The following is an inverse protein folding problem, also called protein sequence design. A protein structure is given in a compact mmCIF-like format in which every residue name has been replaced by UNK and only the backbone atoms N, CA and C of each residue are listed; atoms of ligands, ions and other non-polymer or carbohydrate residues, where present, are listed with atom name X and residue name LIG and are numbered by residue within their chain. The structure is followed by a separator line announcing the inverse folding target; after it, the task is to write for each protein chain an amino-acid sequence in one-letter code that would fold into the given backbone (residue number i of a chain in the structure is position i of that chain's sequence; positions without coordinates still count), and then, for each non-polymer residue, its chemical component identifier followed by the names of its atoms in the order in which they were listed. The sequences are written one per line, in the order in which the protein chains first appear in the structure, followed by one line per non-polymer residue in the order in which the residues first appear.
data_IF_220681177363
#
_entry.id   IF_220681177363
#
_cell.length_a   1.000
_cell.length_b   1.000
_cell.length_c   1.000
_cell.angle_alpha   90.00
_cell.angle_beta   90.00
_cell.angle_gamma   90.00
#
_symmetry.space_group_name_H-M   'P 1'
#
loop_
_entity.id
_entity.type
_entity.pdbx_description
1 polymer ?
#
# COMPACT_ATOMS: atom_id res chain seq x y z
N UNK A 1 13.90 72.82 -50.04
CA UNK A 1 14.05 73.49 -48.65
C UNK A 1 13.12 72.25 -47.71
N UNK A 2 13.96 71.39 -47.12
CA UNK A 2 13.66 71.03 -45.90
C UNK A 2 12.99 69.53 -45.59
N UNK A 3 13.26 68.25 -46.13
CA UNK A 3 13.55 67.40 -44.83
C UNK A 3 12.75 67.15 -43.66
N UNK A 4 12.40 65.84 -43.49
CA UNK A 4 12.23 64.64 -42.49
C UNK A 4 11.94 63.11 -42.97
N UNK A 5 11.85 62.33 -43.21
CA UNK A 5 12.22 61.12 -42.25
C UNK A 5 10.80 60.96 -41.51
N UNK A 6 10.28 59.50 -42.15
CA UNK A 6 10.20 58.21 -40.71
C UNK A 6 10.27 57.15 -41.72
N UNK A 7 11.14 56.09 -41.45
CA UNK A 7 10.70 54.37 -42.15
C UNK A 7 10.11 53.67 -40.85
N UNK A 8 9.58 53.01 -41.21
CA UNK A 8 7.80 52.04 -40.57
C UNK A 8 8.40 51.03 -41.55
N UNK A 9 8.91 49.79 -40.88
CA UNK A 9 9.66 48.11 -41.49
C UNK A 9 8.21 47.43 -40.04
N UNK A 10 7.02 46.84 -41.07
CA UNK A 10 6.25 46.20 -40.32
C UNK A 10 6.84 44.65 -40.52
N UNK A 11 7.37 44.01 -39.55
CA UNK A 11 7.67 42.86 -39.49
C UNK A 11 6.70 42.09 -38.93
N UNK A 12 5.87 41.46 -39.55
CA UNK A 12 4.74 40.85 -38.67
C UNK A 12 5.30 39.41 -38.65
N UNK A 13 5.70 38.61 -37.22
CA UNK A 13 6.17 38.06 -36.46
C UNK A 13 5.21 37.06 -36.15
N UNK A 14 4.46 36.19 -37.10
CA UNK A 14 3.14 35.39 -36.22
C UNK A 14 3.59 34.33 -35.37
N UNK A 15 4.21 34.70 -33.86
CA UNK A 15 4.48 33.27 -33.07
C UNK A 15 3.53 32.52 -32.83
N UNK A 16 3.63 31.72 -33.66
CA UNK A 16 2.66 30.09 -33.22
C UNK A 16 3.06 29.58 -31.78
N UNK A 17 2.40 30.00 -31.17
CA UNK A 17 1.93 29.69 -29.81
C UNK A 17 1.95 27.79 -30.10
N UNK A 18 3.33 27.23 -30.42
CA UNK A 18 2.85 25.86 -29.66
C UNK A 18 3.21 25.14 -28.62
N UNK A 19 1.67 24.80 -28.11
CA UNK A 19 1.03 24.55 -26.63
C UNK A 19 1.51 23.01 -26.80
N UNK A 20 2.69 23.01 -26.49
CA UNK A 20 3.64 21.44 -26.02
C UNK A 20 2.22 20.93 -25.08
N UNK A 21 1.10 20.38 -25.54
CA UNK A 21 0.47 19.62 -24.10
C UNK A 21 1.37 18.33 -23.51
N UNK A 22 1.64 18.70 -22.64
CA UNK A 22 2.49 18.05 -22.09
C UNK A 22 1.70 16.61 -21.49
N UNK A 23 2.17 15.38 -22.43
CA UNK A 23 1.37 14.25 -22.12
C UNK A 23 2.22 13.96 -20.56
N UNK A 24 0.92 13.81 -19.78
CA UNK A 24 1.26 13.51 -18.37
C UNK A 24 1.74 12.32 -18.31
N UNK A 25 2.82 11.80 -18.30
CA UNK A 25 3.17 10.54 -18.09
C UNK A 25 2.88 9.91 -16.94
N UNK A 26 1.81 9.65 -17.01
CA UNK A 26 0.74 9.00 -16.01
C UNK A 26 1.36 7.52 -15.77
N UNK A 27 1.78 7.69 -14.27
CA UNK A 27 2.31 6.64 -13.88
C UNK A 27 1.31 5.04 -14.09
N UNK A 28 1.90 4.24 -14.22
CA UNK A 28 1.28 3.08 -14.23
C UNK A 28 0.40 2.03 -13.33
N UNK A 29 -0.18 2.76 -12.78
CA UNK A 29 -0.88 1.80 -11.78
C UNK A 29 -0.04 0.73 -11.19
N UNK A 30 0.09 0.29 -10.40
CA UNK A 30 0.23 -0.96 -9.57
C UNK A 30 -0.51 -1.98 -9.33
N UNK A 31 -0.67 -3.10 -9.10
CA UNK A 31 -1.09 -4.00 -8.10
C UNK A 31 -0.17 -4.26 -6.83
N UNK A 32 -1.02 -4.67 -5.70
CA UNK A 32 -0.47 -5.06 -4.02
C UNK A 32 -1.24 -6.41 -4.35
N UNK A 33 0.01 -7.48 -3.76
CA UNK A 33 -0.42 -8.69 -3.38
C UNK A 33 -0.46 -8.43 -1.51
N UNK A 34 -1.54 -8.69 -0.88
CA UNK A 34 -1.35 -8.64 0.75
C UNK A 34 -1.93 -10.01 0.80
N UNK A 35 -0.77 -11.14 1.62
CA UNK A 35 -0.75 -12.13 1.86
C UNK A 35 -1.38 -12.23 3.42
N UNK A 36 -2.33 -13.07 4.47
CA UNK A 36 -2.60 -12.97 5.90
C UNK A 36 -2.10 -14.62 6.15
N UNK A 37 -1.32 -14.44 6.70
CA UNK A 37 -0.92 -16.33 7.81
C UNK A 37 -1.74 -15.69 8.81
N UNK A 38 -2.58 -17.04 9.57
CA UNK A 38 -2.87 -17.32 10.80
C UNK A 38 -1.94 -17.86 11.80
N UNK A 39 -1.81 -18.20 12.99
CA UNK A 39 -1.45 -19.01 13.69
C UNK A 39 -1.09 -18.65 14.82
N UNK A 40 -1.07 -20.12 16.00
CA UNK A 40 -1.14 -19.56 17.26
C UNK A 40 0.04 -20.38 18.52
N UNK A 41 0.79 -20.95 17.73
CA UNK A 41 2.27 -21.54 18.36
C UNK A 41 3.47 -20.75 18.21
N UNK A 42 4.44 -20.77 19.17
CA UNK A 42 5.84 -20.32 18.94
C UNK A 42 6.18 -20.79 17.80
N UNK A 43 6.53 -22.28 17.60
CA UNK A 43 7.34 -22.81 16.52
C UNK A 43 6.56 -22.39 15.24
N UNK A 44 5.43 -22.41 14.74
CA UNK A 44 4.80 -21.85 13.65
C UNK A 44 4.90 -20.67 13.13
N UNK A 45 6.03 -19.75 14.39
CA UNK A 45 6.20 -18.28 14.32
C UNK A 45 7.32 -18.56 13.48
N UNK A 46 8.36 -19.30 14.25
CA UNK A 46 9.79 -19.38 14.06
C UNK A 46 9.66 -19.91 12.50
N UNK A 47 8.90 -21.60 12.03
CA UNK A 47 8.53 -21.72 10.67
C UNK A 47 8.87 -20.57 9.49
N UNK A 48 7.77 -19.33 9.78
CA UNK A 48 6.84 -18.75 9.30
C UNK A 48 8.00 -17.62 9.07
N UNK A 49 9.11 -16.99 10.24
CA UNK A 49 9.99 -16.64 9.81
C UNK A 49 11.49 -16.64 9.53
N UNK A 50 11.71 -18.53 9.68
CA UNK A 50 12.61 -18.38 8.46
C UNK A 50 12.26 -18.54 7.55
N UNK A 51 11.06 -19.08 6.57
CA UNK A 51 10.58 -19.13 5.26
C UNK A 51 10.83 -17.79 4.92
N UNK A 52 10.46 -16.80 5.24
CA UNK A 52 10.21 -15.41 4.62
C UNK A 52 11.47 -14.88 4.54
N UNK A 53 12.43 -14.98 5.16
CA UNK A 53 13.52 -14.45 5.85
C UNK A 53 14.48 -15.18 4.45
N UNK A 54 14.61 -16.67 4.84
CA UNK A 54 15.40 -17.60 3.91
C UNK A 54 14.90 -18.07 2.36
N UNK A 55 13.70 -17.88 2.69
CA UNK A 55 13.18 -18.38 1.23
C UNK A 55 12.63 -17.69 0.65
N UNK A 56 11.49 -17.11 0.48
CA UNK A 56 10.37 -16.43 0.11
C UNK A 56 10.84 -14.83 -0.96
N UNK A 57 11.60 -14.16 0.54
CA UNK A 57 12.14 -12.95 0.32
C UNK A 57 12.97 -13.07 -0.74
N UNK A 58 14.47 -13.58 -0.77
CA UNK A 58 14.82 -13.99 -1.96
C UNK A 58 14.30 -14.47 -3.15
N UNK A 59 13.55 -15.44 -3.19
CA UNK A 59 13.01 -15.12 -4.55
C UNK A 59 12.25 -14.37 -5.53
N UNK A 60 11.79 -13.89 -4.35
CA UNK A 60 10.87 -12.65 -4.55
C UNK A 60 12.06 -11.52 -5.47
N UNK A 61 12.90 -11.20 -5.17
CA UNK A 61 14.05 -10.36 -5.45
C UNK A 61 14.68 -10.95 -6.44
N UNK A 62 14.99 -12.22 -6.61
CA UNK A 62 15.31 -12.60 -7.64
C UNK A 62 14.23 -12.48 -8.58
N UNK A 63 13.36 -12.16 -8.58
CA UNK A 63 11.96 -12.10 -9.70
C UNK A 63 11.76 -10.42 -9.62
N UNK A 64 12.89 -9.69 -9.22
CA UNK A 64 12.93 -8.05 -9.53
C UNK A 64 11.48 -7.33 -8.39
N UNK A 65 10.95 -8.33 -7.52
CA UNK A 65 10.21 -7.65 -6.58
C UNK A 65 10.94 -7.07 -5.04
N UNK A 66 11.69 -6.18 -5.13
CA UNK A 66 12.87 -5.28 -4.32
C UNK A 66 12.04 -4.78 -3.00
N UNK A 67 10.49 -4.81 -2.56
CA UNK A 67 10.04 -4.18 -1.81
C UNK A 67 8.75 -5.08 -1.00
N UNK A 68 9.45 -6.08 -0.24
CA UNK A 68 8.77 -7.33 0.36
C UNK A 68 8.61 -6.18 2.09
N UNK A 69 7.50 -6.23 2.02
CA UNK A 69 6.69 -6.01 3.46
C UNK A 69 7.04 -7.04 3.86
N UNK A 70 7.20 -7.77 5.51
CA UNK A 70 6.51 -8.57 6.14
C UNK A 70 6.60 -8.46 7.56
N UNK A 71 5.38 -8.00 8.26
CA UNK A 71 5.04 -7.60 9.41
C UNK A 71 4.09 -8.40 10.34
N UNK A 72 4.30 -8.74 11.74
CA UNK A 72 3.77 -9.17 12.77
C UNK A 72 2.64 -8.03 13.22
N UNK A 73 1.19 -8.25 13.95
CA UNK A 73 0.54 -7.54 14.52
C UNK A 73 1.13 -7.41 15.86
N UNK A 74 0.88 -6.13 16.46
CA UNK A 74 1.54 -5.83 17.85
C UNK A 74 0.90 -6.33 18.88
N UNK A 75 -0.44 -6.67 18.68
CA UNK A 75 -1.36 -7.60 19.38
C UNK A 75 -0.62 -9.25 20.26
N UNK A 76 0.05 -9.60 18.84
CA UNK A 76 0.54 -10.95 18.67
C UNK A 76 0.97 -11.66 20.23
N UNK A 77 1.66 -10.63 21.01
CA UNK A 77 2.16 -11.29 22.53
C UNK A 77 0.95 -11.54 23.17
N UNK A 78 0.01 -11.11 23.29
CA UNK A 78 -1.37 -11.20 24.33
C UNK A 78 -2.81 -12.08 23.30
N UNK A 79 -2.60 -12.58 22.20
CA UNK A 79 -3.51 -13.28 21.06
C UNK A 79 -3.54 -14.61 20.65
N UNK A 80 -4.46 -14.85 21.21
CA UNK A 80 -4.26 -16.34 20.75
C UNK A 80 -4.41 -17.02 19.05
N UNK A 81 -4.87 -15.95 18.26
CA UNK A 81 -5.29 -15.74 16.99
C UNK A 81 -4.04 -14.44 16.48
N UNK A 82 -2.44 -15.62 16.26
CA UNK A 82 -1.36 -14.53 15.83
C UNK A 82 -2.15 -13.96 14.32
N UNK A 83 -1.24 -12.90 13.66
CA UNK A 83 -1.60 -12.46 12.19
C UNK A 83 0.08 -11.65 12.06
N UNK A 84 0.62 -12.65 11.11
CA UNK A 84 1.49 -12.32 10.72
C UNK A 84 1.05 -11.55 8.65
N UNK A 85 1.61 -10.31 8.07
CA UNK A 85 1.14 -9.77 6.69
C UNK A 85 2.46 -10.18 5.80
N UNK A 86 2.31 -10.50 4.82
CA UNK A 86 2.93 -10.03 3.71
C UNK A 86 2.61 -9.09 3.08
N UNK A 87 3.25 -7.93 2.15
CA UNK A 87 2.74 -7.23 1.34
C UNK A 87 3.55 -7.04 0.46
N UNK A 88 3.88 -6.80 -1.05
CA UNK A 88 4.54 -6.47 -2.29
C UNK A 88 3.75 -5.46 -3.74
N UNK A 89 4.10 -4.85 -3.89
CA UNK A 89 3.32 -4.37 -5.23
C UNK A 89 3.86 -5.41 -6.30
N UNK A 90 2.99 -5.83 -7.15
CA UNK A 90 3.38 -6.18 -8.68
C UNK A 90 2.94 -5.66 -10.14
N UNK A 91 3.73 -5.43 -11.20
CA UNK A 91 3.55 -5.09 -12.18
C UNK A 91 1.98 -4.78 -12.97
N UNK A 92 0.92 -6.59 -12.57
CA UNK A 92 0.29 -6.85 -13.28
C UNK A 92 -0.20 -7.92 -12.72
N UNK A 93 -1.14 -8.44 -12.53
CA UNK A 93 -2.23 -9.54 -12.63
C UNK A 93 -1.81 -10.62 -13.05
N UNK A 94 -1.03 -11.07 -14.50
CA UNK A 94 0.13 -12.17 -14.57
C UNK A 94 1.15 -12.50 -13.41
N UNK A 95 1.75 -11.50 -13.14
CA UNK A 95 2.87 -11.50 -11.68
C UNK A 95 2.23 -12.81 -10.86
N UNK A 96 1.07 -12.96 -10.25
CA UNK A 96 0.56 -13.75 -9.40
C UNK A 96 0.65 -15.01 -9.94
N UNK A 97 0.62 -15.80 -11.02
CA UNK A 97 0.33 -16.53 -11.97
C UNK A 97 2.41 -17.15 -11.91
N UNK A 98 2.92 -16.34 -12.46
CA UNK A 98 4.58 -16.43 -12.66
C UNK A 98 5.27 -16.35 -11.54
N UNK A 99 4.55 -15.57 -10.18
CA UNK A 99 5.37 -16.05 -9.13
C UNK A 99 5.48 -17.48 -8.65
N UNK A 100 3.80 -17.75 -8.34
CA UNK A 100 3.82 -19.48 -8.03
C UNK A 100 4.75 -20.38 -8.68
N UNK A 101 4.38 -19.84 -10.24
CA UNK A 101 5.18 -20.95 -11.43
C UNK A 101 6.87 -20.98 -10.92
N UNK A 102 7.51 -19.58 -10.75
CA UNK A 102 8.61 -19.53 -10.51
C UNK A 102 9.00 -20.36 -8.89
N UNK A 103 8.14 -20.07 -7.91
CA UNK A 103 8.47 -20.59 -6.90
C UNK A 103 8.23 -22.32 -6.81
N UNK A 104 7.28 -22.29 -7.53
CA UNK A 104 7.29 -24.48 -7.43
C UNK A 104 8.34 -24.97 -8.59
N UNK A 105 9.14 -24.12 -9.19
CA UNK A 105 10.22 -24.66 -9.88
C UNK A 105 11.50 -24.38 -9.44
N UNK A 106 11.76 -23.57 -8.20
CA UNK A 106 13.28 -23.09 -8.00
C UNK A 106 13.36 -24.26 -7.05
N UNK A 107 14.41 -24.52 -6.87
CA UNK A 107 15.17 -25.68 -6.21
C UNK A 107 15.88 -24.75 -5.09
N UNK A 108 16.62 -23.54 -5.26
CA UNK A 108 16.76 -22.88 -4.01
C UNK A 108 16.04 -22.47 -3.05
N UNK A 109 14.75 -21.59 -3.52
CA UNK A 109 13.94 -21.99 -2.83
C UNK A 109 12.77 -22.87 -1.91
N UNK A 110 13.10 -23.99 -2.73
CA UNK A 110 12.32 -25.20 -2.04
C UNK A 110 13.55 -25.58 -1.01
N UNK A 111 14.57 -25.71 -1.20
CA UNK A 111 15.93 -26.26 -0.31
C UNK A 111 15.53 -24.75 0.88
N UNK A 112 15.41 -23.85 0.62
CA UNK A 112 15.52 -23.13 2.01
C UNK A 112 14.55 -23.12 2.59
N UNK A 113 13.37 -23.36 1.52
CA UNK A 113 11.81 -23.49 2.77
C UNK A 113 11.30 -24.41 3.11
N UNK A 114 12.01 -25.43 2.94
CA UNK A 114 12.37 -27.12 3.80
C UNK A 114 11.21 -27.51 4.79
N UNK A 115 11.38 -26.76 5.97
CA UNK A 115 10.97 -26.73 6.67
C UNK A 115 9.30 -26.18 6.99
N UNK A 116 8.90 -25.20 6.24
CA UNK A 116 7.65 -24.59 6.05
C UNK A 116 6.68 -25.60 4.61
N UNK A 117 7.02 -25.66 3.70
CA UNK A 117 6.58 -26.86 2.54
C UNK A 117 6.24 -28.02 3.21
N UNK A 118 7.10 -28.72 3.66
CA UNK A 118 6.80 -30.39 3.99
C UNK A 118 6.49 -30.46 5.50
N UNK A 119 5.89 -29.88 5.72
CA UNK A 119 5.62 -29.72 6.95
C UNK A 119 4.59 -31.48 7.50
N UNK A 120 4.50 -32.07 8.38
CA UNK A 120 3.28 -33.07 8.86
C UNK A 120 2.08 -32.14 8.69
N UNK A 121 0.72 -32.62 8.58
CA UNK A 121 -0.26 -32.90 8.39
C UNK A 121 -0.89 -32.34 9.55
N UNK A 122 -0.35 -32.66 10.87
CA UNK A 122 -0.91 -33.04 12.00
C UNK A 122 -0.14 -31.75 12.76
N UNK A 123 1.27 -31.13 12.19
CA UNK A 123 2.26 -29.81 12.51
C UNK A 123 1.88 -29.04 11.91
N UNK A 124 0.83 -28.68 11.60
CA UNK A 124 0.98 -27.30 9.82
C UNK A 124 2.00 -26.38 10.31
N UNK A 125 2.49 -25.52 9.29
CA UNK A 125 3.14 -23.97 9.43
C UNK A 125 2.70 -23.56 10.02
N UNK A 126 0.81 -22.88 9.75
CA UNK A 126 0.20 -22.46 9.95
C UNK A 126 -1.76 -22.97 10.24
N UNK A 127 -2.66 -21.58 10.47
CA UNK A 127 -3.81 -22.41 10.74
C UNK A 127 -4.35 -22.10 9.40
N UNK A 128 -4.57 -20.52 8.83
CA UNK A 128 -5.21 -20.37 7.42
C UNK A 128 -3.95 -19.55 6.76
N UNK A 129 -4.22 -19.72 5.75
CA UNK A 129 -3.19 -18.43 4.81
C UNK A 129 -4.73 -17.31 3.76
N UNK A 130 -4.82 -16.07 3.77
CA UNK A 130 -5.73 -15.22 3.15
C UNK A 130 -4.68 -14.45 1.90
N UNK A 131 -5.37 -14.54 0.62
CA UNK A 131 -4.49 -13.97 -0.29
C UNK A 131 -5.96 -12.45 -0.42
N UNK A 132 -5.09 -11.33 -0.35
CA UNK A 132 -6.13 -10.17 -0.66
C UNK A 132 -5.14 -9.63 -2.53
N UNK A 133 -5.58 -9.23 -3.44
CA UNK A 133 -5.60 -8.61 -4.31
C UNK A 133 -6.24 -7.00 -4.65
N UNK A 134 -5.39 -6.29 -4.55
CA UNK A 134 -5.69 -5.05 -4.58
C UNK A 134 -5.29 -4.54 -5.87
N UNK A 135 -5.42 -3.07 -6.38
CA UNK A 135 -4.99 -1.96 -7.33
C UNK A 135 -5.19 -0.52 -6.91
N UNK A 136 -4.08 -0.17 -7.45
CA UNK A 136 -3.59 1.25 -6.23
C UNK A 136 -4.71 2.53 -6.87
N UNK A 137 -4.64 3.17 -5.88
CA UNK A 137 -5.49 4.49 -6.65
C UNK A 137 -5.02 5.09 -7.72
N UNK A 138 -5.96 5.87 -8.56
CA UNK A 138 -5.31 6.73 -9.38
C UNK A 138 -4.28 7.71 -8.90
N UNK A 139 -4.27 8.18 -8.08
CA UNK A 139 -3.83 9.33 -7.46
C UNK A 139 -2.40 9.51 -6.69
N UNK A 140 -2.70 7.40 -6.19
CA UNK A 140 -1.39 7.33 -5.16
C UNK A 140 -1.33 5.76 -6.43
N UNK A 141 -0.52 5.86 -7.57
CA UNK A 141 -0.63 4.96 -8.32
C UNK A 141 0.76 3.73 -8.10
N UNK A 142 1.51 3.91 -7.24
CA UNK A 142 2.38 3.01 -6.93
C UNK A 142 2.94 3.41 -5.33
N UNK A 143 3.34 2.43 -4.69
CA UNK A 143 3.86 1.97 -3.62
C UNK A 143 5.38 2.92 -3.07
N UNK A 144 5.00 3.64 -2.27
CA UNK A 144 5.94 4.60 -1.35
C UNK A 144 6.86 3.74 -0.30
N UNK A 145 8.18 3.86 -0.48
CA UNK A 145 8.42 3.00 0.46
C UNK A 145 8.64 4.25 1.73
N UNK A 146 8.61 3.76 3.15
CA UNK A 146 8.96 5.01 4.45
C UNK A 146 10.14 5.27 4.52
N UNK A 147 10.18 6.95 4.80
CA UNK A 147 11.65 7.30 4.95
C UNK A 147 11.42 7.79 6.52
N UNK A 148 11.69 6.53 7.35
CA UNK A 148 11.20 6.48 8.77
C UNK A 148 13.04 6.27 9.63
N UNK A 149 13.32 6.97 10.28
CA UNK A 149 14.36 6.88 10.99
C UNK A 149 14.44 6.65 12.18
N UNK A 150 13.45 5.89 12.91
CA UNK A 150 13.95 5.09 14.23
C UNK A 150 13.93 3.81 13.09
N UNK A 151 14.52 2.57 14.21
CA UNK A 151 14.38 1.04 13.88
C UNK A 151 13.24 0.54 13.88
N UNK A 152 13.34 -0.70 12.58
CA UNK A 152 12.39 -1.28 12.46
C UNK A 152 11.14 -1.97 13.80
N UNK A 153 11.91 -2.30 14.99
CA UNK A 153 11.18 -2.88 15.62
C UNK A 153 10.00 -1.49 16.74
N UNK A 154 10.32 -0.49 16.33
CA UNK A 154 9.76 0.55 17.06
C UNK A 154 8.70 1.00 16.31
N UNK A 155 9.07 1.15 14.25
CA UNK A 155 7.98 1.84 14.07
C UNK A 155 6.71 1.26 13.82
N UNK A 156 6.03 2.06 13.84
CA UNK A 156 4.35 1.06 13.43
C UNK A 156 3.75 1.63 12.05
N UNK A 157 3.01 0.48 11.62
CA UNK A 157 2.28 0.82 10.25
C UNK A 157 1.15 0.40 10.98
N UNK A 158 0.08 0.70 10.34
CA UNK A 158 -1.25 1.08 10.25
C UNK A 158 -1.89 0.95 8.86
N UNK A 159 -2.41 -0.65 9.37
CA UNK A 159 -3.20 -1.08 8.08
C UNK A 159 -5.03 -1.01 8.29
N UNK A 160 -5.40 -0.41 7.30
CA UNK A 160 -6.82 0.00 7.32
C UNK A 160 -7.77 -0.77 6.15
N UNK A 161 -9.05 -1.14 6.44
CA UNK A 161 -9.78 -1.79 5.64
C UNK A 161 -11.38 -1.51 5.68
N UNK A 162 -11.47 -0.28 4.72
CA UNK A 162 -12.84 0.24 4.83
C UNK A 162 -13.81 -0.55 3.69
N UNK A 163 -14.85 -1.18 4.43
CA UNK A 163 -15.88 -1.91 4.09
C UNK A 163 -17.22 -1.01 3.37
N UNK A 164 -17.61 -1.18 2.33
CA UNK A 164 -18.79 -0.16 2.09
C UNK A 164 -20.26 -1.44 1.45
N UNK A 165 -21.33 -0.70 1.96
CA UNK A 165 -22.87 -1.26 1.59
C UNK A 165 -22.90 -1.94 0.58
N UNK A 166 -22.46 -1.21 -0.59
CA UNK A 166 -22.52 -1.49 -1.49
C UNK A 166 -21.17 -0.91 -2.47
N UNK A 167 -21.23 -1.87 -3.94
CA UNK A 167 -20.22 -1.07 -5.39
C UNK A 167 -20.14 0.09 -5.13
N UNK A 168 -21.69 1.20 -5.50
CA UNK A 168 -21.99 2.32 -5.65
C UNK A 168 -21.22 3.18 -4.68
N UNK A 169 -21.79 2.96 -2.99
CA UNK A 169 -21.15 3.43 -2.07
C UNK A 169 -19.17 3.17 -1.66
N UNK A 170 -19.47 2.19 -2.19
CA UNK A 170 -17.38 2.40 -2.23
C UNK A 170 -16.76 3.06 -3.24
N UNK A 171 -17.66 3.41 -4.52
CA UNK A 171 -16.75 3.95 -5.36
C UNK A 171 -17.06 5.55 -5.00
N UNK A 172 -17.78 5.81 -4.12
CA UNK A 172 -17.90 6.95 -3.71
C UNK A 172 -16.77 7.35 -2.66
N UNK A 173 -16.77 6.62 -1.90
CA UNK A 173 -15.29 6.25 -0.63
C UNK A 173 -13.82 6.45 -1.70
N UNK A 174 -14.12 5.59 -2.82
CA UNK A 174 -12.65 6.08 -3.37
C UNK A 174 -12.67 7.11 -4.12
N UNK A 175 -13.31 7.51 -4.35
CA UNK A 175 -14.00 9.46 -4.71
C UNK A 175 -12.96 10.22 -4.11
N UNK A 176 -13.37 9.88 -2.87
CA UNK A 176 -13.46 10.77 -1.75
C UNK A 176 -11.56 10.88 -1.45
N UNK A 177 -10.96 9.78 -1.49
CA UNK A 177 -9.84 9.45 -0.99
C UNK A 177 -9.32 10.26 -2.60
N UNK A 178 -9.42 10.01 -3.53
CA UNK A 178 -8.98 10.56 -4.35
C UNK A 178 -9.28 11.86 -4.75
N UNK A 179 -10.82 12.26 -5.71
CA UNK A 179 -11.01 13.91 -6.59
C UNK A 179 -11.18 14.84 -5.34
N UNK A 180 -11.87 13.87 -4.08
CA UNK A 180 -12.15 14.58 -2.59
C UNK A 180 -11.26 15.10 -1.86
N UNK A 181 -9.76 15.00 -2.21
CA UNK A 181 -8.07 15.44 -1.65
C UNK A 181 -8.05 14.84 0.18
N UNK A 182 -8.56 13.92 0.39
CA UNK A 182 -8.21 13.14 1.44
C UNK A 182 -6.88 12.47 1.28
N UNK A 183 -6.28 12.18 0.26
CA UNK A 183 -4.53 11.74 0.25
C UNK A 183 -4.06 12.80 0.32
N UNK A 184 -4.54 14.28 0.01
CA UNK A 184 -3.48 15.06 -0.24
C UNK A 184 -3.75 16.11 1.32
N UNK A 185 -4.56 15.57 2.02
CA UNK A 185 -4.83 15.72 3.50
C UNK A 185 -3.68 15.13 4.14
N UNK A 186 -3.61 13.72 3.64
CA UNK A 186 -2.54 13.01 4.51
C UNK A 186 -1.15 13.30 4.00
N UNK A 187 -0.98 13.64 2.80
CA UNK A 187 0.59 13.89 2.11
C UNK A 187 0.75 15.13 2.79
N UNK A 188 -0.24 16.17 3.13
CA UNK A 188 0.25 17.87 4.32
C UNK A 188 1.21 16.89 5.15
N UNK A 189 0.01 16.41 6.16
CA UNK A 189 0.32 16.06 7.40
C UNK A 189 1.11 14.91 7.42
N UNK A 190 1.98 14.42 6.31
CA UNK A 190 3.14 13.57 6.46
C UNK A 190 2.48 12.29 7.70
N UNK A 191 1.34 11.90 7.14
CA UNK A 191 1.15 10.36 7.15
C UNK A 191 1.78 9.11 7.27
N UNK A 192 3.27 9.22 5.90
CA UNK A 192 3.80 8.34 5.35
C UNK A 192 2.70 7.13 4.68
N UNK A 193 1.94 7.43 4.14
CA UNK A 193 1.42 6.62 3.13
C UNK A 193 2.05 5.68 2.87
N UNK A 194 2.16 4.19 2.67
CA UNK A 194 2.77 3.71 2.29
C UNK A 194 2.37 2.48 0.73
N UNK A 195 1.04 2.79 0.84
CA UNK A 195 0.16 2.60 -0.63
C UNK A 195 -1.59 2.60 -0.32
N UNK A 196 -2.14 3.52 -1.34
CA UNK A 196 -3.86 3.06 -0.91
C UNK A 196 -4.58 2.24 -2.14
N UNK A 197 -5.50 1.39 -2.17
CA UNK A 197 -5.88 0.77 -3.32
C UNK A 197 -7.49 -0.22 -3.15
N UNK A 198 -7.99 -0.01 -3.87
CA UNK A 198 -8.92 -0.64 -4.14
C UNK A 198 -9.07 -2.24 -4.26
N UNK A 199 -9.87 -2.85 -2.94
CA UNK A 199 -9.88 -4.58 -3.44
C UNK A 199 -10.47 -5.25 -4.31
N UNK A 200 -9.50 -5.65 -5.09
CA UNK A 200 -10.17 -6.15 -6.54
C UNK A 200 -10.63 -7.97 -6.27
N UNK A 201 -9.74 -8.52 -5.61
CA UNK A 201 -10.28 -10.20 -4.99
C UNK A 201 -9.65 -10.24 -3.42
N UNK A 202 -10.84 -10.41 -2.32
CA UNK A 202 -11.24 -10.60 -1.71
C UNK A 202 -12.14 -11.28 -0.90
N UNK A 203 -12.05 -11.20 0.97
CA UNK A 203 -13.15 -11.75 1.39
C UNK A 203 -14.17 -10.95 2.12
N UNK A 204 -13.72 -9.71 1.84
CA UNK A 204 -14.42 -8.59 2.72
C UNK A 204 -15.36 -7.43 1.87
N UNK A 205 -15.13 -7.82 0.65
CA UNK A 205 -15.68 -6.85 -0.73
C UNK A 205 -17.03 -6.65 -0.21
N UNK A 206 -17.22 -5.01 -1.17
CA UNK A 206 -16.58 -3.77 -1.75
C UNK A 206 -16.11 -3.40 -0.33
N UNK A 207 -14.41 -3.10 -0.71
CA UNK A 207 -13.59 -2.30 0.41
C UNK A 207 -12.72 -1.84 -0.35
N UNK A 208 -11.82 -0.94 0.22
CA UNK A 208 -10.24 -0.90 0.02
C UNK A 208 -9.60 -0.89 1.15
N UNK A 209 -7.83 -0.65 0.71
CA UNK A 209 -7.06 -0.77 2.51
C UNK A 209 -6.33 0.34 2.08
N UNK A 210 -5.82 0.87 2.91
CA UNK A 210 -4.47 1.75 2.83
C UNK A 210 -3.51 1.12 3.97
N UNK A 211 -2.32 1.33 3.44
CA UNK A 211 -1.31 1.33 4.94
C UNK A 211 -0.47 3.34 5.34
N UNK A 212 -0.73 3.54 6.53
CA UNK A 212 0.39 4.61 6.90
C UNK A 212 1.37 4.23 7.76
N UNK A 213 2.38 4.75 7.66
CA UNK A 213 3.44 4.46 8.92
C UNK A 213 4.09 5.45 10.04
N UNK A 214 4.58 4.93 10.98
CA UNK A 214 4.64 6.37 11.81
C UNK A 214 6.36 5.47 12.55
N UNK A 215 7.26 6.53 13.23
CA UNK A 215 8.13 6.43 14.39
C UNK A 215 7.79 5.28 15.27
N UNK A 216 6.35 5.76 15.72
CA UNK A 216 6.10 5.23 16.88
C UNK A 216 4.85 5.13 17.34
N UNK A 217 4.11 4.49 18.31
CA UNK A 217 2.61 5.10 18.71
C UNK A 217 2.49 5.95 19.05
N UNK A 218 3.03 7.03 19.86
CA UNK A 218 3.06 8.15 20.57
C UNK A 218 2.47 8.96 19.16
N UNK A 219 3.68 9.27 18.25
CA UNK A 219 3.86 9.90 17.26
C UNK A 219 2.14 9.41 16.12
N UNK A 220 2.36 8.33 16.08
CA UNK A 220 0.81 8.12 15.39
C UNK A 220 -0.47 8.55 15.93
N UNK A 221 -0.18 8.92 17.46
CA UNK A 221 -1.46 9.19 18.02
C UNK A 221 -1.57 10.65 17.45
N UNK A 222 -0.68 11.20 17.68
CA UNK A 222 -0.46 13.03 17.79
C UNK A 222 -0.93 13.43 15.99
N UNK A 223 -0.69 12.57 15.22
CA UNK A 223 -1.16 12.43 13.78
C UNK A 223 -2.21 12.45 13.49
N UNK A 224 -2.87 11.75 14.67
CA UNK A 224 -4.29 11.05 14.27
C UNK A 224 -4.98 12.23 15.16
N UNK A 225 -4.88 12.99 16.05
CA UNK A 225 -5.32 13.96 16.54
C UNK A 225 -5.06 15.09 15.56
N UNK A 226 -4.05 15.27 15.14
CA UNK A 226 -3.94 16.52 14.54
C UNK A 226 -4.76 16.31 12.96
N UNK A 227 -5.47 15.21 12.45
CA UNK A 227 -5.94 14.71 10.99
C UNK A 227 -7.36 15.23 11.69
N UNK A 228 -7.74 14.61 12.92
CA UNK A 228 -9.16 14.88 13.36
C UNK A 228 -9.47 16.18 13.68
N UNK A 229 -8.63 17.25 13.83
CA UNK A 229 -8.51 18.77 14.56
C UNK A 229 -8.70 19.36 12.87
N UNK A 230 -7.78 19.23 11.96
CA UNK A 230 -7.89 19.83 10.47
C UNK A 230 -8.61 20.24 9.90
N UNK A 231 -8.55 21.67 9.15
CA UNK A 231 -9.92 22.45 9.27
C UNK A 231 -10.42 21.68 7.61
N UNK A 232 -9.42 20.97 6.47
CA UNK A 232 -9.77 20.86 5.08
C UNK A 232 -10.11 19.24 5.69
N UNK A 233 -9.70 18.67 6.58
CA UNK A 233 -10.64 17.18 6.80
C UNK A 233 -12.18 17.29 8.02
N UNK A 234 -12.07 18.01 8.45
CA UNK A 234 -13.66 18.67 8.92
C UNK A 234 -14.59 19.33 8.21
N UNK A 235 -13.98 19.88 6.90
CA UNK A 235 -14.73 19.96 6.17
C UNK A 235 -14.99 19.25 5.07
N UNK A 236 -14.15 18.36 4.45
CA UNK A 236 -14.30 17.24 3.88
C UNK A 236 -15.31 16.21 4.52
N UNK A 237 -15.14 15.55 5.33
CA UNK A 237 -15.66 14.70 6.48
C UNK A 237 -17.34 15.35 6.51
N UNK A 238 -17.45 16.62 6.42
CA UNK A 238 -18.93 17.00 6.62
C UNK A 238 -19.97 17.03 5.28
N UNK A 239 -19.54 17.13 4.26
CA UNK A 239 -19.96 16.87 2.68
C UNK A 239 -20.78 16.06 3.02
N UNK A 240 -21.90 16.33 2.14
CA UNK A 240 -23.44 15.53 2.20
C UNK A 240 -23.01 14.55 1.37
N UNK A 241 -22.32 14.58 0.17
CA UNK A 241 -21.77 13.56 -0.67
C UNK A 241 -20.91 12.11 -0.11
N UNK A 242 -20.38 12.41 1.09
CA UNK A 242 -19.52 11.48 1.47
C UNK A 242 -20.08 10.84 2.93
N UNK A 243 -21.27 11.33 3.37
CA UNK A 243 -22.02 10.60 4.68
C UNK A 243 -22.13 8.93 4.41
N UNK A 244 -22.05 8.52 5.41
CA UNK A 244 -22.36 7.11 5.40
C UNK A 244 -21.71 5.75 4.13
N UNK A 245 -20.64 6.32 3.70
CA UNK A 245 -20.09 5.83 2.37
C UNK A 245 -19.19 4.42 3.37
N UNK A 246 -18.69 4.45 4.63
CA UNK A 246 -17.96 3.51 5.13
C UNK A 246 -19.67 2.68 6.38
N UNK A 247 -18.95 1.10 5.90
CA UNK A 247 -19.93 0.48 6.78
C UNK A 247 -19.17 0.11 7.83
N UNK A 248 -18.24 -0.50 7.92
CA UNK A 248 -17.47 -1.16 8.80
C UNK A 248 -15.54 -0.48 8.46
N UNK A 249 -14.97 -0.27 9.19
CA UNK A 249 -13.87 -0.20 9.34
C UNK A 249 -13.15 -0.69 10.27
N UNK A 250 -11.71 -1.10 9.90
CA UNK A 250 -10.69 -2.63 10.56
C UNK A 250 -9.56 -1.68 10.34
N UNK A 251 -8.62 -1.72 11.44
CA UNK A 251 -7.54 -1.10 12.05
C UNK A 251 -6.93 -2.22 12.09
N UNK A 252 -5.83 -2.26 11.51
CA UNK A 252 -4.22 -3.55 11.92
C UNK A 252 -3.49 -2.87 12.47
N UNK A 253 -2.91 -2.76 13.77
CA UNK A 253 -2.20 -2.52 14.34
C UNK A 253 -0.62 -3.41 13.68
N UNK A 254 0.61 -2.75 13.03
CA UNK A 254 1.51 -4.27 12.51
C UNK A 254 2.93 -3.58 12.82
N UNK A 255 3.81 -4.10 13.12
CA UNK A 255 5.47 -4.16 13.03
C UNK A 255 6.04 -4.50 12.16
N UNK A 256 6.96 -4.24 11.38
CA UNK A 256 7.94 -4.80 10.74
C UNK A 256 8.96 -6.31 11.48
N UNK A 257 9.33 -6.98 10.03
CA UNK A 257 10.24 -7.79 11.09
C UNK A 257 11.36 -7.48 10.66
N UNK A 258 12.88 -7.89 11.23
CA UNK A 258 13.88 -6.95 10.66
C UNK A 258 14.28 -7.49 9.39
N UNK A 259 13.78 -8.61 8.79
CA UNK A 259 14.33 -8.92 7.59
C UNK A 259 13.01 -8.51 6.67
N UNK A 260 12.16 -7.66 7.11
CA UNK A 260 11.52 -7.08 6.12
C UNK A 260 11.77 -5.76 5.39
N UNK A 261 11.90 -5.75 3.84
CA UNK A 261 12.59 -4.78 2.60
C UNK A 261 11.87 -2.89 3.96
N UNK A 262 10.92 -2.44 4.04
CA UNK A 262 10.71 -1.88 4.74
C UNK A 262 9.66 -1.81 5.79
#
# INVERSE_FOLDING_TARGET
MKIRTLLVVLISLTLSTQFLWSKSNEEKREFYQLTVYHYNTPSQETILDNYFQNALIPALHDMDIQSVGVFKAISNDTSTNKTLYVLFPIKSLNMVDYINGKLLNDEKFKSAGNEYLNVKYDTPAYKRIETILLKSFSLSPVMKLPKLDSPKNQRVYELRSYESASESIFRNKVQMFNEGGEIDIFAKLNFNAVFYGEVIAGSQMPNLMYMTTFENMGERDAHWDTFRNDADWKKLSSLSEYKNNVSRSVITLIRPTDYSDY
#
